data_IF_251051151344
#
_entry.id   IF_251051151344
#
_cell.length_a   1.000
_cell.length_b   1.000
_cell.length_c   1.000
_cell.angle_alpha   90.00
_cell.angle_beta   90.00
_cell.angle_gamma   90.00
#
_symmetry.space_group_name_H-M   'P 1'
#
loop_
_entity.id
_entity.type
_entity.pdbx_description
1 polymer ?
#
# COMPACT_ATOMS: atom_id res chain seq x y z
N UNK A 1 -78.75 57.13 37.86
CA UNK A 1 -77.81 56.14 36.58
C UNK A 1 -76.28 56.13 37.36
N UNK A 2 -75.52 55.33 37.53
CA UNK A 2 -74.37 55.85 37.96
C UNK A 2 -73.61 53.95 37.27
N UNK A 3 -72.59 54.28 36.40
CA UNK A 3 -71.58 53.20 35.50
C UNK A 3 -70.74 53.09 36.56
N UNK A 4 -70.74 51.99 37.02
CA UNK A 4 -69.02 51.08 37.94
C UNK A 4 -68.44 50.67 36.86
N UNK A 5 -67.49 51.44 36.27
CA UNK A 5 -66.20 50.58 35.96
C UNK A 5 -65.16 49.95 36.66
N UNK A 6 -64.81 48.56 36.30
CA UNK A 6 -64.48 47.85 36.87
C UNK A 6 -63.23 47.99 35.94
N UNK A 7 -62.09 48.31 36.98
CA UNK A 7 -60.23 47.81 36.43
C UNK A 7 -60.08 46.63 36.80
N UNK A 8 -59.18 45.96 35.42
CA UNK A 8 -58.65 44.35 35.53
C UNK A 8 -57.49 44.56 35.25
N UNK A 9 -56.95 44.45 36.39
CA UNK A 9 -55.41 44.35 36.29
C UNK A 9 -54.98 43.25 35.59
N UNK A 10 -54.12 43.14 34.62
CA UNK A 10 -53.46 42.18 34.13
C UNK A 10 -52.34 41.49 34.25
N UNK A 11 -51.89 40.79 35.08
CA UNK A 11 -50.75 39.89 36.03
C UNK A 11 -49.85 40.13 34.28
N UNK A 12 -48.76 40.72 33.96
CA UNK A 12 -48.18 39.77 32.97
C UNK A 12 -46.62 38.98 33.61
N UNK A 13 -46.91 37.38 33.57
CA UNK A 13 -45.92 36.47 34.26
C UNK A 13 -44.77 36.54 33.03
N UNK A 14 -43.81 37.42 33.69
CA UNK A 14 -42.05 36.78 32.64
C UNK A 14 -42.01 35.48 33.02
N UNK A 15 -41.88 34.82 32.25
CA UNK A 15 -41.31 33.31 31.68
C UNK A 15 -39.52 33.60 31.14
N UNK A 16 -38.68 33.69 32.27
CA UNK A 16 -37.80 33.53 32.00
C UNK A 16 -37.44 32.11 31.22
N UNK A 17 -37.02 32.45 30.26
CA UNK A 17 -36.13 31.26 28.90
C UNK A 17 -34.56 31.70 29.62
N UNK A 18 -34.76 30.27 30.09
CA UNK A 18 -33.45 29.70 30.46
C UNK A 18 -32.56 28.79 29.47
N UNK A 19 -32.12 29.67 28.60
CA UNK A 19 -30.43 29.44 27.62
C UNK A 19 -29.83 28.39 28.30
N UNK A 20 -29.90 26.99 28.28
CA UNK A 20 -29.14 26.00 28.31
C UNK A 20 -27.73 26.49 27.12
N UNK A 21 -26.44 26.54 27.74
CA UNK A 21 -25.15 27.18 26.84
C UNK A 21 -24.98 25.37 26.03
N UNK A 22 -25.44 25.73 24.50
CA UNK A 22 -24.80 24.79 23.85
C UNK A 22 -23.50 24.14 24.01
N UNK A 23 -23.59 23.05 24.14
CA UNK A 23 -22.52 22.21 24.43
C UNK A 23 -21.55 21.94 23.51
N UNK A 24 -20.35 22.86 22.66
CA UNK A 24 -20.13 23.09 22.26
C UNK A 24 -19.23 21.74 21.91
N UNK A 25 -19.09 20.26 21.43
CA UNK A 25 -18.70 19.20 21.18
C UNK A 25 -17.54 19.89 20.41
N UNK A 26 -16.16 19.28 21.22
CA UNK A 26 -14.70 19.41 20.75
C UNK A 26 -14.78 18.89 19.61
N UNK A 27 -14.44 18.87 18.69
CA UNK A 27 -13.73 18.64 17.53
C UNK A 27 -12.59 17.75 17.92
N UNK A 28 -12.40 16.44 18.07
CA UNK A 28 -11.67 15.28 18.46
C UNK A 28 -10.48 15.92 17.20
N UNK A 29 -9.32 16.46 17.96
CA UNK A 29 -8.36 16.48 16.71
C UNK A 29 -7.94 15.54 16.24
N UNK A 30 -8.19 14.92 14.81
CA UNK A 30 -7.46 13.24 14.65
C UNK A 30 -5.80 13.48 15.11
N UNK A 31 -5.54 12.70 16.48
CA UNK A 31 -3.82 12.70 16.64
C UNK A 31 -3.00 12.64 15.28
N UNK A 32 -2.41 13.44 15.55
CA UNK A 32 -1.00 13.43 14.34
C UNK A 32 -0.75 12.84 13.93
N UNK A 33 -0.86 12.09 12.79
CA UNK A 33 -0.43 10.58 12.53
C UNK A 33 0.95 10.24 12.14
N UNK A 34 1.49 9.76 13.00
CA UNK A 34 3.34 9.48 13.25
C UNK A 34 3.73 9.30 12.17
N UNK A 35 4.67 9.83 11.69
CA UNK A 35 5.51 10.08 10.21
C UNK A 35 6.47 8.56 11.37
N UNK A 36 6.55 7.49 10.37
CA UNK A 36 7.75 6.33 10.82
C UNK A 36 8.21 6.27 9.91
N UNK A 37 9.53 6.90 9.80
CA UNK A 37 10.32 6.83 8.58
C UNK A 37 11.59 6.02 9.23
N UNK A 38 11.63 4.38 8.68
CA UNK A 38 11.52 2.92 8.93
C UNK A 38 12.46 3.19 7.63
N UNK A 39 13.88 3.51 8.09
CA UNK A 39 15.03 3.73 6.62
C UNK A 39 15.98 2.37 6.68
N UNK A 40 15.44 1.31 7.43
CA UNK A 40 15.95 0.13 7.60
C UNK A 40 17.66 -0.50 7.87
N UNK A 41 17.94 0.72 8.97
CA UNK A 41 19.24 0.13 9.57
C UNK A 41 18.83 0.12 11.25
N UNK A 42 20.33 -0.16 11.84
CA UNK A 42 20.06 -0.88 12.92
C UNK A 42 20.22 -2.23 13.17
N UNK A 43 19.86 -2.59 14.33
CA UNK A 43 20.12 -3.83 15.02
C UNK A 43 19.02 -4.97 14.22
N UNK A 44 19.38 -5.85 13.69
CA UNK A 44 18.60 -7.18 13.24
C UNK A 44 18.41 -6.42 11.68
N UNK A 45 18.69 -5.26 11.02
CA UNK A 45 18.44 -5.47 9.54
C UNK A 45 19.09 -6.28 8.89
N UNK A 46 19.17 -6.77 7.73
CA UNK A 46 20.34 -7.04 6.80
C UNK A 46 19.85 -6.47 5.42
N UNK A 47 20.59 -5.66 4.78
CA UNK A 47 20.67 -5.53 2.96
C UNK A 47 20.83 -6.57 2.34
N UNK A 48 20.20 -6.17 1.31
CA UNK A 48 19.97 -7.92 0.56
C UNK A 48 20.78 -7.27 -0.36
N UNK A 49 21.65 -8.00 -1.20
CA UNK A 49 22.59 -8.04 -2.34
C UNK A 49 22.05 -9.05 -2.98
N UNK A 50 22.86 -9.05 -4.23
CA UNK A 50 22.87 -9.97 -5.57
C UNK A 50 22.66 -11.38 -5.05
N UNK A 51 23.60 -11.59 -4.36
CA UNK A 51 24.01 -12.80 -3.78
C UNK A 51 22.81 -13.08 -2.65
N UNK A 52 21.60 -12.25 -2.69
CA UNK A 52 20.62 -12.73 -1.94
C UNK A 52 19.16 -13.17 -2.62
N UNK A 53 19.62 -13.06 -3.99
CA UNK A 53 18.43 -12.88 -4.57
C UNK A 53 18.84 -14.40 -5.57
N UNK A 54 17.58 -15.13 -6.73
CA UNK A 54 17.80 -16.11 -7.35
C UNK A 54 16.65 -15.62 -8.53
N UNK A 55 16.75 -15.81 -9.48
CA UNK A 55 16.07 -15.62 -11.01
C UNK A 55 14.89 -16.46 -10.99
N UNK A 56 13.49 -16.57 -11.62
CA UNK A 56 12.61 -17.63 -11.82
C UNK A 56 12.60 -17.50 -12.95
N UNK A 57 11.51 -16.72 -13.85
CA UNK A 57 11.54 -17.12 -15.01
C UNK A 57 12.02 -15.71 -15.76
N UNK A 58 13.10 -14.63 -15.51
CA UNK A 58 13.25 -13.82 -15.95
C UNK A 58 14.18 -14.36 -16.99
N UNK A 59 14.96 -13.60 -18.64
CA UNK A 59 15.96 -13.75 -18.87
C UNK A 59 17.29 -13.17 -18.17
N UNK A 60 18.53 -13.75 -18.91
CA UNK A 60 19.84 -13.03 -18.12
C UNK A 60 20.03 -11.32 -18.19
N UNK A 61 19.19 -10.90 -19.23
CA UNK A 61 18.87 -9.14 -19.35
C UNK A 61 17.60 -8.76 -18.91
N UNK A 62 17.20 -9.38 -17.67
CA UNK A 62 15.61 -8.74 -17.44
C UNK A 62 16.17 -8.19 -15.80
N UNK A 63 17.23 -8.52 -15.49
CA UNK A 63 17.52 -7.93 -13.86
C UNK A 63 19.17 -7.60 -14.14
N UNK A 64 19.65 -6.60 -13.84
CA UNK A 64 21.00 -6.39 -13.32
C UNK A 64 21.59 -5.61 -12.55
N UNK A 65 22.27 -5.65 -11.53
CA UNK A 65 22.83 -5.03 -10.73
C UNK A 65 23.87 -4.00 -10.80
N UNK A 66 23.81 -2.74 -10.84
CA UNK A 66 24.88 -1.68 -11.04
C UNK A 66 24.81 -0.98 -10.00
N UNK A 67 26.28 -1.36 -9.04
CA UNK A 67 26.60 -1.28 -7.70
C UNK A 67 25.54 -1.31 -7.17
N UNK A 68 24.72 -0.41 -5.94
CA UNK A 68 24.15 -0.76 -4.98
C UNK A 68 22.51 -0.91 -5.72
N UNK A 69 22.67 -0.69 -7.29
CA UNK A 69 21.16 -0.41 -7.76
C UNK A 69 20.89 -1.54 -8.69
N UNK A 70 19.67 -2.46 -8.07
CA UNK A 70 18.82 -3.69 -9.07
C UNK A 70 18.13 -2.45 -9.89
N UNK A 71 18.51 -3.00 -11.01
CA UNK A 71 17.91 -2.07 -12.67
C UNK A 71 17.08 -3.40 -13.37
N UNK A 72 15.52 -3.57 -13.38
CA UNK A 72 15.17 -4.69 -14.57
C UNK A 72 14.34 -3.53 -15.62
N UNK A 73 14.62 -4.15 -16.70
CA UNK A 73 14.19 -3.84 -17.95
C UNK A 73 12.44 -4.15 -18.14
N UNK A 74 12.01 -5.04 -17.12
CA UNK A 74 10.24 -5.31 -16.71
C UNK A 74 10.29 -6.34 -17.67
N UNK A 75 11.05 -6.84 -19.00
CA UNK A 75 10.94 -7.55 -19.91
C UNK A 75 11.90 -8.83 -19.98
N UNK A 76 11.37 -10.19 -20.13
CA UNK A 76 9.98 -10.67 -20.16
C UNK A 76 9.11 -10.55 -18.87
N UNK A 77 7.93 -10.11 -18.84
CA UNK A 77 7.05 -10.77 -17.43
C UNK A 77 8.01 -11.49 -16.89
N UNK A 78 8.26 -11.06 -14.98
CA UNK A 78 8.84 -11.83 -14.60
C UNK A 78 8.88 -11.62 -13.00
N UNK A 79 9.69 -12.65 -12.07
CA UNK A 79 10.31 -12.09 -10.65
C UNK A 79 11.68 -12.68 -10.33
N UNK A 80 12.48 -11.84 -9.49
CA UNK A 80 12.99 -12.32 -8.95
C UNK A 80 12.79 -12.11 -7.58
N UNK A 81 12.92 -13.28 -7.09
CA UNK A 81 13.05 -13.78 -5.41
C UNK A 81 14.04 -13.98 -4.79
N UNK A 82 13.97 -13.63 -3.29
CA UNK A 82 14.88 -14.02 -2.13
C UNK A 82 14.62 -15.37 -2.35
N UNK A 83 16.12 -15.59 -1.60
CA UNK A 83 17.39 -16.97 -1.45
C UNK A 83 16.56 -18.06 -0.48
N UNK A 84 16.29 -16.97 1.17
CA UNK A 84 15.09 -17.28 1.76
C UNK A 84 13.70 -16.98 1.97
N UNK A 85 13.00 -17.93 2.88
CA UNK A 85 11.75 -17.30 2.99
C UNK A 85 11.53 -16.32 4.32
N UNK A 86 10.36 -15.91 4.69
CA UNK A 86 9.73 -15.16 5.40
C UNK A 86 8.73 -15.53 6.21
N UNK A 87 8.20 -15.21 7.35
CA UNK A 87 6.74 -15.20 8.04
C UNK A 87 6.89 -13.66 8.50
N UNK A 88 7.50 -13.52 9.50
CA UNK A 88 6.96 -11.98 10.37
C UNK A 88 8.33 -11.23 9.85
N UNK A 89 8.38 -10.17 8.85
CA UNK A 89 9.35 -9.63 8.68
C UNK A 89 8.59 -8.00 8.85
N UNK A 90 10.28 -7.16 8.40
CA UNK A 90 9.60 -5.95 8.02
C UNK A 90 10.90 -5.68 6.89
N UNK A 91 10.38 -5.10 5.83
CA UNK A 91 10.87 -4.60 4.93
C UNK A 91 10.94 -3.07 4.51
N UNK A 92 12.29 -2.53 3.93
CA UNK A 92 12.25 -1.67 3.48
C UNK A 92 12.87 -1.76 2.08
N UNK A 93 12.32 -0.76 0.69
CA UNK A 93 12.36 -0.95 -0.40
C UNK A 93 12.20 0.79 -1.13
N UNK A 94 13.61 0.75 -1.72
CA UNK A 94 13.71 2.34 -2.68
C UNK A 94 13.42 1.95 -3.49
N UNK A 95 11.94 2.50 -4.56
CA UNK A 95 12.02 2.14 -5.82
C UNK A 95 11.58 3.03 -6.59
N UNK A 96 12.02 3.50 -7.93
CA UNK A 96 11.45 4.15 -9.34
C UNK A 96 11.16 3.34 -10.55
N UNK A 97 10.28 4.19 -11.37
CA UNK A 97 10.07 3.86 -12.64
C UNK A 97 10.81 4.73 -13.42
N UNK A 98 11.31 4.25 -14.69
CA UNK A 98 12.08 4.99 -15.42
C UNK A 98 10.86 5.53 -16.47
N UNK A 99 10.10 4.99 -17.01
CA UNK A 99 9.27 5.30 -17.97
C UNK A 99 8.03 5.32 -17.10
N UNK A 100 7.17 6.52 -17.96
CA UNK A 100 5.56 6.66 -17.58
C UNK A 100 4.82 5.61 -17.65
N UNK A 101 3.96 5.64 -16.73
CA UNK A 101 2.53 4.50 -16.84
C UNK A 101 3.79 3.17 -17.01
N UNK A 102 4.36 2.89 -15.97
CA UNK A 102 5.24 1.68 -15.38
C UNK A 102 4.83 0.83 -14.91
N UNK A 103 4.73 -0.26 -14.18
CA UNK A 103 4.10 -1.53 -13.74
C UNK A 103 5.13 -2.46 -12.99
N UNK A 104 4.88 -2.54 -11.49
CA UNK A 104 6.06 -3.23 -11.31
C UNK A 104 5.07 -3.27 -9.55
N UNK A 105 5.97 -4.47 -9.27
CA UNK A 105 5.56 -4.63 -7.44
C UNK A 105 6.64 -4.91 -6.79
N UNK A 106 5.87 -5.44 -5.58
CA UNK A 106 6.77 -6.62 -4.30
C UNK A 106 5.68 -7.18 -4.21
N UNK A 107 5.73 -8.93 -4.46
CA UNK A 107 4.90 -9.78 -3.74
C UNK A 107 5.61 -10.29 -2.67
N UNK A 108 5.00 -11.08 -1.49
CA UNK A 108 5.12 -11.33 -0.13
C UNK A 108 4.42 -12.34 -0.11
N UNK A 109 5.71 -13.61 1.04
CA UNK A 109 4.56 -14.81 1.44
C UNK A 109 4.50 -15.56 0.19
N UNK A 110 5.46 -15.17 -1.14
CA UNK A 110 4.97 -16.28 -1.86
C UNK A 110 5.14 -18.01 -2.19
N UNK A 111 4.92 -19.06 -2.02
CA UNK A 111 5.14 -19.73 -1.61
C UNK A 111 5.93 -20.26 -2.85
N UNK A 112 6.91 -21.62 -2.44
CA UNK A 112 7.65 -22.26 -3.82
C UNK A 112 6.73 -22.80 -4.87
N UNK A 113 5.86 -23.38 -4.27
CA UNK A 113 4.94 -23.74 -5.71
C UNK A 113 4.33 -23.14 -6.67
N UNK A 114 4.08 -21.60 -6.43
CA UNK A 114 3.92 -20.76 -7.19
C UNK A 114 4.66 -20.28 -8.06
N UNK A 115 6.12 -20.59 -7.61
CA UNK A 115 7.36 -20.29 -8.51
C UNK A 115 8.43 -21.74 -9.28
N UNK A 116 7.52 -22.90 -8.84
CA UNK A 116 8.29 -23.68 -9.70
C UNK A 116 7.42 -24.25 -10.93
N UNK A 117 8.40 -24.08 -11.74
CA UNK A 117 8.31 -24.31 -13.20
C UNK A 117 7.63 -22.89 -14.12
N UNK A 118 7.37 -22.00 -13.48
CA UNK A 118 6.81 -20.28 -13.80
C UNK A 118 7.46 -20.23 -15.19
N UNK A 119 6.80 -19.97 -15.81
CA UNK A 119 7.53 -19.81 -17.63
C UNK A 119 7.21 -18.01 -17.50
N UNK A 120 8.80 -17.90 -18.63
CA UNK A 120 8.58 -16.25 -18.90
C UNK A 120 6.94 -15.83 -19.31
N UNK A 121 6.82 -14.64 -18.89
CA UNK A 121 5.57 -13.55 -19.35
C UNK A 121 3.99 -13.80 -18.50
N UNK A 122 4.29 -14.57 -17.03
CA UNK A 122 3.69 -14.87 -16.53
C UNK A 122 4.10 -14.30 -14.85
N UNK A 123 3.67 -13.86 -13.85
CA UNK A 123 3.37 -13.60 -12.82
C UNK A 123 2.99 -14.74 -11.71
N UNK A 124 3.80 -15.00 -10.46
CA UNK A 124 3.11 -15.72 -9.64
C UNK A 124 1.32 -15.90 -9.26
N UNK A 125 0.84 -16.85 -9.32
CA UNK A 125 -0.68 -17.02 -9.01
C UNK A 125 -1.20 -16.89 -7.73
N UNK A 126 -0.10 -17.22 -7.00
CA UNK A 126 -0.12 -17.37 -5.34
C UNK A 126 1.02 -16.18 -4.13
N UNK A 127 0.89 -15.34 -3.56
CA UNK A 127 1.08 -14.13 -2.97
C UNK A 127 -0.26 -13.13 -2.79
N UNK A 128 0.72 -11.95 -1.49
CA UNK A 128 0.42 -11.05 -1.18
C UNK A 128 1.15 -10.25 -2.26
N UNK A 129 0.38 -9.03 -3.22
CA UNK A 129 0.91 -7.94 -3.68
C UNK A 129 1.17 -6.40 -3.04
N UNK A 130 2.18 -6.07 -2.99
CA UNK A 130 2.22 -4.56 -2.72
C UNK A 130 2.82 -3.76 -4.09
N UNK A 131 1.50 -3.40 -4.45
CA UNK A 131 1.85 -2.26 -6.13
C UNK A 131 2.71 -1.59 -6.18
N UNK A 132 3.42 -0.99 -6.99
CA UNK A 132 3.88 0.09 -8.03
C UNK A 132 3.89 0.38 -9.06
N UNK A 133 3.03 1.24 -9.41
CA UNK A 133 2.20 1.98 -10.34
C UNK A 133 2.72 3.48 -10.63
N UNK A 134 3.38 3.45 -11.90
CA UNK A 134 3.32 4.95 -12.17
C UNK A 134 2.14 5.85 -12.42
N UNK A 135 1.88 7.41 -12.34
CA UNK A 135 0.64 7.81 -11.93
C UNK A 135 0.28 8.06 -13.24
N UNK A 136 0.73 7.88 -14.35
CA UNK A 136 0.11 7.79 -15.73
C UNK A 136 -0.25 5.95 -15.84
N UNK A 137 -0.51 5.10 -15.02
CA UNK A 137 -0.92 4.18 -15.32
C UNK A 137 -2.26 3.86 -15.83
N UNK A 138 -3.35 4.58 -14.97
CA UNK A 138 -4.54 4.65 -15.00
C UNK A 138 -5.00 5.12 -16.35
N UNK A 139 -4.41 6.45 -16.66
CA UNK A 139 -5.03 6.46 -18.03
C UNK A 139 -4.22 5.86 -19.24
N UNK A 140 -3.38 5.57 -19.58
CA UNK A 140 -2.96 4.69 -20.28
C UNK A 140 -3.81 3.23 -20.56
N UNK A 141 -4.37 2.66 -19.37
CA UNK A 141 -5.12 1.56 -18.46
C UNK A 141 -6.47 1.99 -19.88
N UNK A 142 -6.94 2.73 -19.10
CA UNK A 142 -8.50 3.50 -19.19
C UNK A 142 -8.29 3.53 -21.42
N UNK A 143 -7.38 4.10 -21.96
CA UNK A 143 -7.16 4.56 -23.12
C UNK A 143 -6.90 3.42 -23.71
N UNK A 144 -5.86 1.80 -23.47
CA UNK A 144 -5.76 0.60 -24.24
C UNK A 144 -6.60 -0.22 -24.27
N UNK A 145 -7.84 -0.27 -23.00
CA UNK A 145 -8.68 -1.54 -22.76
C UNK A 145 -9.93 -1.13 -22.89
N UNK A 146 -10.26 0.32 -22.80
CA UNK A 146 -11.54 0.68 -23.23
C UNK A 146 -12.37 0.47 -21.57
N UNK A 147 -11.56 0.62 -20.57
CA UNK A 147 -12.65 0.04 -19.69
C UNK A 147 -12.13 1.21 -18.02
N UNK A 148 -12.87 1.34 -17.19
CA UNK A 148 -12.61 2.62 -16.10
C UNK A 148 -11.34 1.74 -15.04
N UNK A 149 -10.60 2.54 -14.80
CA UNK A 149 -9.40 2.11 -13.99
C UNK A 149 -9.79 2.36 -12.47
N UNK A 150 -10.94 2.20 -11.90
CA UNK A 150 -11.84 2.71 -10.78
C UNK A 150 -11.09 1.67 -9.95
N UNK A 151 -10.95 -0.09 -10.00
CA UNK A 151 -10.83 -0.80 -9.47
C UNK A 151 -9.40 -1.06 -9.11
N UNK A 152 -8.42 0.26 -8.75
CA UNK A 152 -6.83 -0.02 -8.58
C UNK A 152 -6.78 1.60 -8.84
N UNK A 153 -5.65 1.56 -7.32
CA UNK A 153 -5.12 3.18 -7.17
C UNK A 153 -3.29 2.42 -8.46
N UNK A 154 -3.10 4.36 -8.24
CA UNK A 154 -1.32 4.05 -9.02
C UNK A 154 -0.32 3.49 -8.60
N UNK A 155 -0.36 3.72 -6.81
CA UNK A 155 0.66 2.82 -5.90
C UNK A 155 0.20 2.48 -4.56
N UNK A 156 0.40 1.36 -3.99
CA UNK A 156 0.44 0.98 -2.91
C UNK A 156 -0.89 0.22 -2.50
N UNK A 157 -1.60 0.07 -3.54
CA UNK A 157 -2.76 -1.20 -3.42
C UNK A 157 -2.18 -2.34 -2.82
N UNK A 158 -2.77 -3.04 -1.60
CA UNK A 158 -2.59 -4.48 -1.00
C UNK A 158 -3.46 -5.47 -1.61
N UNK A 159 -3.32 -6.25 -2.05
CA UNK A 159 -4.55 -7.24 -2.27
C UNK A 159 -3.70 -8.61 -2.38
N UNK A 160 -4.15 -9.42 -2.26
CA UNK A 160 -4.23 -11.30 -2.63
C UNK A 160 -3.96 -11.67 -3.78
N UNK A 161 -3.47 -12.37 -4.74
CA UNK A 161 -3.34 -12.75 -6.11
C UNK A 161 -3.74 -14.66 -6.14
N UNK A 162 -4.35 -14.63 -7.02
CA UNK A 162 -5.12 -15.93 -7.09
C UNK A 162 -6.13 -16.37 -6.28
N UNK A 163 -4.74 -17.85 -5.85
CA UNK A 163 -5.51 -18.22 -5.03
C UNK A 163 -5.16 -17.76 -3.21
N UNK A 164 -4.53 -16.92 -2.76
CA UNK A 164 -4.23 -16.03 -1.96
C UNK A 164 -5.47 -15.44 -1.24
N UNK A 165 -5.57 -15.79 0.09
CA UNK A 165 -6.48 -14.74 0.69
C UNK A 165 -5.64 -13.51 1.05
N UNK A 166 -6.72 -12.63 1.72
CA UNK A 166 -6.37 -11.28 2.70
C UNK A 166 -7.63 -10.84 2.79
N UNK A 167 -7.95 -10.10 4.23
CA UNK A 167 -9.09 -9.06 4.23
C UNK A 167 -8.63 -7.68 4.15
N UNK A 168 -8.89 -6.76 2.84
CA UNK A 168 -7.59 -5.85 2.90
C UNK A 168 -8.58 -4.31 3.79
N UNK A 169 -7.64 -4.04 4.39
CA UNK A 169 -8.19 -2.46 5.30
C UNK A 169 -8.66 -1.51 4.42
N UNK A 170 -9.87 -0.44 4.91
CA UNK A 170 -10.11 0.43 4.88
C UNK A 170 -9.48 1.76 4.35
N UNK A 171 -9.69 1.97 2.91
CA UNK A 171 -10.37 2.10 1.91
C UNK A 171 -10.23 1.14 1.21
N UNK A 172 -11.47 0.39 0.84
CA UNK A 172 -10.98 -1.02 -0.13
C UNK A 172 -11.47 -0.47 -1.74
N UNK A 173 -11.00 -1.11 -2.15
CA UNK A 173 -11.34 -1.13 -4.23
C UNK A 173 -12.89 -1.55 -4.40
N UNK A 174 -14.05 -1.03 -5.36
CA UNK A 174 -15.38 -1.34 -5.31
C UNK A 174 -15.71 -2.69 -5.00
N UNK A 175 -14.77 -3.67 -5.38
CA UNK A 175 -15.38 -4.71 -5.08
C UNK A 175 -14.75 -5.43 -4.10
N UNK A 176 -14.19 -4.44 -3.21
CA UNK A 176 -13.38 -4.88 -1.22
C UNK A 176 -12.28 -5.72 -1.79
N UNK A 177 -11.65 -6.17 -2.56
CA UNK A 177 -10.55 -6.64 -2.95
C UNK A 177 -9.41 -6.36 -2.70
N UNK A 178 -9.11 -5.27 -2.87
CA UNK A 178 -7.57 -4.53 -2.38
C UNK A 178 -7.68 -3.31 -1.63
N UNK A 179 -6.67 -3.06 -1.03
CA UNK A 179 -6.82 -2.00 0.31
C UNK A 179 -6.30 -0.59 -0.91
N UNK A 180 -7.08 0.08 -0.81
CA UNK A 180 -6.38 1.45 -1.43
C UNK A 180 -5.58 2.53 -0.17
N UNK A 181 -4.63 2.66 -0.79
CA UNK A 181 -3.31 4.23 0.12
C UNK A 181 -4.96 4.79 0.60
N UNK A 182 -4.55 5.04 1.78
CA UNK A 182 -5.48 6.87 2.28
C UNK A 182 -5.02 8.22 1.53
N UNK A 183 -3.61 8.03 1.18
CA UNK A 183 -2.96 8.94 0.91
C UNK A 183 -2.21 8.92 -0.58
N UNK A 184 -2.09 9.57 -1.46
CA UNK A 184 -1.30 9.19 -2.67
C UNK A 184 0.09 10.25 -2.55
N UNK A 185 0.57 9.12 -1.81
CA UNK A 185 2.31 10.21 -1.35
C UNK A 185 3.58 9.31 -2.71
N UNK A 186 3.00 9.02 -3.33
CA UNK A 186 4.36 8.37 -3.73
C UNK A 186 4.59 9.79 -5.16
N UNK A 187 6.28 9.93 -5.82
CA UNK A 187 6.49 10.57 -6.79
C UNK A 187 6.71 10.07 -7.93
N UNK A 188 6.64 10.76 -8.66
CA UNK A 188 6.51 10.39 -10.59
C UNK A 188 7.57 9.72 -10.99
N UNK A 189 7.79 9.55 -12.28
CA UNK A 189 9.09 8.89 -12.79
C UNK A 189 10.08 9.59 -12.66
N UNK A 190 11.26 8.48 -13.01
CA UNK A 190 12.79 8.99 -12.38
C UNK A 190 13.08 9.12 -10.61
N UNK A 191 11.53 9.83 -9.79
CA UNK A 191 12.26 10.18 -8.53
C UNK A 191 12.15 8.71 -7.68
N UNK A 192 12.56 8.51 -6.64
CA UNK A 192 12.81 7.77 -5.48
C UNK A 192 11.52 7.80 -4.85
N UNK A 193 10.90 6.41 -4.74
CA UNK A 193 10.21 6.24 -3.83
C UNK A 193 10.31 5.26 -2.80
N UNK A 194 10.00 5.54 -1.36
CA UNK A 194 10.31 5.00 0.26
C UNK A 194 9.22 3.88 0.24
N UNK A 195 9.38 2.79 0.14
CA UNK A 195 8.43 1.48 1.13
C UNK A 195 8.60 1.31 2.15
N UNK A 196 8.32 1.24 2.76
CA UNK A 196 7.83 0.47 4.14
C UNK A 196 6.82 -0.78 4.12
N UNK A 197 7.92 -1.81 4.41
CA UNK A 197 6.37 -2.55 4.49
C UNK A 197 6.38 -4.00 5.59
N UNK A 198 5.14 -4.24 6.72
CA UNK A 198 5.55 -4.87 7.90
C UNK A 198 4.36 -5.98 7.31
N UNK A 199 4.98 -7.23 7.14
CA UNK A 199 3.95 -8.30 8.01
C UNK A 199 4.48 -8.85 9.26
N UNK A 200 3.39 -8.86 9.73
CA UNK A 200 3.44 -9.49 11.22
C UNK A 200 2.45 -10.67 11.40
N UNK A 201 2.27 -12.01 11.61
CA UNK A 201 1.20 -12.34 12.08
C UNK A 201 0.06 -12.66 11.41
N UNK A 202 0.61 -12.74 9.71
CA UNK A 202 -0.28 -12.54 8.45
C UNK A 202 -1.10 -11.52 8.42
N UNK A 203 -0.54 -10.42 9.23
CA UNK A 203 -0.90 -8.83 8.92
C UNK A 203 -0.07 -8.02 7.93
N UNK A 204 -0.77 -7.33 7.13
CA UNK A 204 0.81 -6.31 5.71
C UNK A 204 -0.17 -5.36 6.13
N UNK A 205 1.06 -4.30 6.22
CA UNK A 205 0.83 -3.23 6.30
C UNK A 205 2.04 -2.30 5.23
N UNK A 206 2.00 -0.88 4.92
CA UNK A 206 2.45 -0.46 4.23
C UNK A 206 2.46 1.06 4.47
N UNK A 207 3.68 1.57 4.70
CA UNK A 207 4.39 2.81 4.36
C UNK A 207 5.00 3.64 3.08
N UNK A 208 4.21 4.49 2.65
CA UNK A 208 5.36 5.12 1.25
C UNK A 208 5.11 6.64 1.89
N UNK A 209 6.97 6.86 1.37
CA UNK A 209 7.24 7.82 1.68
C UNK A 209 7.24 8.74 3.27
N UNK A 210 6.84 7.74 4.33
CA UNK A 210 6.95 8.00 5.97
C UNK A 210 5.37 7.87 6.62
N UNK A 211 4.62 7.65 5.48
CA UNK A 211 3.14 7.47 6.06
C UNK A 211 2.45 6.21 5.79
N UNK A 212 1.48 5.59 6.82
CA UNK A 212 0.76 4.30 6.63
C UNK A 212 0.23 4.68 5.75
N UNK A 213 0.09 3.82 4.64
CA UNK A 213 -1.57 4.54 3.26
C UNK A 213 -2.24 2.91 3.57
N UNK A 214 -1.74 1.66 3.34
CA UNK A 214 -2.65 0.85 3.35
C UNK A 214 -2.62 -0.80 3.60
N UNK A 215 -3.16 -1.68 3.89
CA UNK A 215 -2.58 -2.95 4.37
C UNK A 215 -4.12 -3.97 4.56
N UNK A 216 -3.53 -5.05 5.25
CA UNK A 216 -4.63 -5.94 5.42
C UNK A 216 -4.08 -7.01 6.47
N UNK A 217 -5.32 -7.94 6.59
CA UNK A 217 -4.87 -8.89 7.81
C UNK A 217 -5.46 -10.28 7.26
N UNK A 218 -5.00 -11.49 8.33
CA UNK A 218 -5.56 -13.10 7.77
C UNK A 218 -5.00 -13.69 6.34
N UNK A 219 -4.25 -13.10 6.18
CA UNK A 219 -3.07 -13.34 4.72
C UNK A 219 -2.64 -15.33 5.07
N UNK A 220 -3.31 -15.67 3.80
CA UNK A 220 -3.26 -16.58 3.70
C UNK A 220 -2.64 -16.89 1.94
N UNK A 221 -1.24 -17.43 1.52
CA UNK A 221 -0.04 -18.04 2.94
C UNK A 221 0.61 -16.98 3.40
N UNK A 222 1.23 -16.73 4.40
CA UNK A 222 1.77 -16.12 5.04
C UNK A 222 3.35 -16.06 5.67
N UNK A 223 3.92 -17.08 4.87
CA UNK A 223 5.16 -17.41 4.96
C UNK A 223 5.44 -18.18 3.49
N UNK A 224 6.74 -17.30 3.00
CA UNK A 224 7.30 -17.20 1.42
C UNK A 224 8.65 -16.58 0.95
N UNK A 225 8.78 -16.58 -0.08
CA UNK A 225 9.53 -15.81 -0.71
C UNK A 225 9.23 -14.28 -0.84
N UNK A 226 9.87 -13.14 -0.76
CA UNK A 226 9.78 -11.84 -1.35
C UNK A 226 9.96 -12.06 -2.55
N UNK A 227 9.64 -11.55 -3.46
CA UNK A 227 9.75 -10.99 -4.95
C UNK A 227 9.14 -9.78 -5.90
N UNK A 228 10.67 -9.40 -6.36
CA UNK A 228 10.73 -8.11 -7.18
C UNK A 228 9.68 -8.34 -8.02
N UNK A 229 9.04 -7.64 -9.01
CA UNK A 229 8.44 -7.77 -9.94
C UNK A 229 9.16 -7.22 -11.81
N UNK A 230 9.43 -7.56 -12.51
CA UNK A 230 9.41 -7.41 -14.01
C UNK A 230 8.09 -7.63 -14.85
N UNK A 231 7.59 -6.61 -14.92
CA UNK A 231 5.98 -6.02 -15.60
C UNK A 231 5.66 -5.18 -16.79
N UNK A 232 6.40 -5.37 -17.52
CA UNK A 232 6.45 -4.83 -19.18
C UNK A 232 7.00 -3.32 -18.65
N UNK A 233 7.68 -3.08 -17.88
CA UNK A 233 8.27 -1.38 -17.80
C UNK A 233 9.14 -1.40 -17.28
N UNK A 234 10.45 -0.31 -17.81
CA UNK A 234 12.12 -0.62 -16.68
C UNK A 234 11.77 -0.13 -15.42
N UNK A 235 12.13 -0.79 -14.47
CA UNK A 235 12.12 -0.23 -13.02
C UNK A 235 13.88 -0.30 -12.34
N UNK A 236 13.72 0.27 -11.35
CA UNK A 236 15.06 0.40 -10.39
C UNK A 236 14.34 0.05 -9.05
N UNK A 237 15.41 -0.34 -8.36
CA UNK A 237 15.22 -0.96 -6.62
C UNK A 237 16.57 -0.79 -6.15
N UNK A 238 16.69 0.16 -4.97
CA UNK A 238 17.61 -0.15 -4.52
C UNK A 238 17.63 0.09 -2.82
N UNK A 239 18.54 -0.12 -1.86
CA UNK A 239 18.48 -0.15 -0.22
C UNK A 239 17.11 -0.99 0.35
N UNK A 240 17.16 -2.48 -0.40
CA UNK A 240 16.24 -3.30 -0.32
C UNK A 240 16.97 -4.20 1.11
N UNK A 241 16.65 -3.66 2.42
CA UNK A 241 16.92 -4.22 3.79
C UNK A 241 15.73 -5.11 4.76
N UNK A 242 16.00 -6.05 4.67
CA UNK A 242 14.74 -6.93 5.61
C UNK A 242 15.39 -7.06 6.95
N UNK A 243 14.29 -7.43 7.31
CA UNK A 243 14.65 -7.41 9.35
C UNK A 243 13.34 -8.67 9.47
N UNK A 244 14.34 -9.68 9.99
CA UNK A 244 13.42 -11.16 10.70
C UNK A 244 12.78 -10.57 12.17
N UNK A 245 11.30 -10.66 12.58
CA UNK A 245 10.84 -10.56 13.50
C UNK A 245 10.40 -11.56 14.61
N UNK A 246 10.74 -12.31 15.41
CA UNK A 246 10.14 -13.41 16.31
C UNK A 246 9.10 -13.42 16.89
#
# INVERSE_FOLDING_TARGET
MTSTTRLILIAVALTGLLSAPLRGGAVQSAAPVTKAFVDGTGLGWKTLAETDFAGVNGNQDTWAWKGEVLASTGLPIGVLRTRQTYTNFELVIEWRHLKAAGNSGVFVWVPNQALAGLKPGVLPDYGIEVQMLDHGFREQYEKSSGRKGDWFTTHGDIFAVGKSKLQPFAPTSPNGSRSFPRKELSRGVGEWNHYYVRGINGELRLWVNGEEVSGGSGADPRTGYLCLEAEGSPVEFKNIRVREVS
#
